data_IF_506966533474
#
_entry.id   IF_506966533474
#
_cell.length_a   1.000
_cell.length_b   1.000
_cell.length_c   1.000
_cell.angle_alpha   90.00
_cell.angle_beta   90.00
_cell.angle_gamma   90.00
#
_symmetry.space_group_name_H-M   'P 1'
#
loop_
_entity.id
_entity.type
_entity.pdbx_description
1 polymer ?
#
# COMPACT_ATOMS: atom_id res chain seq x y z
N UNK A 1 12.28 -30.30 8.29
CA UNK A 1 11.54 -29.52 7.42
C UNK A 1 12.00 -27.79 6.92
N UNK A 2 12.64 -27.83 5.57
CA UNK A 2 13.68 -26.85 4.87
C UNK A 2 12.80 -25.89 5.33
N UNK A 3 13.81 -25.22 5.68
CA UNK A 3 14.14 -23.07 5.89
C UNK A 3 14.27 -22.84 4.47
N UNK A 4 13.17 -22.53 4.06
CA UNK A 4 12.76 -21.92 3.03
C UNK A 4 13.38 -20.47 2.78
N UNK A 5 14.80 -20.43 2.51
CA UNK A 5 15.39 -19.12 2.92
C UNK A 5 15.36 -18.12 1.04
N UNK A 6 14.68 -16.64 1.43
CA UNK A 6 14.60 -16.05 0.21
C UNK A 6 16.18 -16.17 -0.14
N UNK A 7 16.15 -16.18 -1.93
CA UNK A 7 17.38 -15.45 -2.84
C UNK A 7 17.70 -14.37 -2.48
N UNK A 8 19.49 -13.96 -2.66
CA UNK A 8 19.29 -12.27 -2.58
C UNK A 8 18.85 -11.76 -4.12
N UNK A 9 18.47 -12.75 -5.10
CA UNK A 9 18.06 -11.83 -6.57
C UNK A 9 16.68 -11.90 -6.19
N UNK A 10 15.68 -12.62 -5.63
CA UNK A 10 14.34 -12.60 -5.09
C UNK A 10 14.20 -11.56 -4.14
N UNK A 11 15.33 -11.25 -3.05
CA UNK A 11 15.29 -9.78 -2.21
C UNK A 11 15.36 -9.03 -2.90
N UNK A 12 15.90 -8.74 -3.96
CA UNK A 12 16.09 -7.30 -4.88
C UNK A 12 15.12 -7.11 -5.59
N UNK A 13 14.54 -8.58 -6.10
CA UNK A 13 12.74 -8.24 -6.73
C UNK A 13 11.67 -7.24 -6.01
N UNK A 14 11.75 -8.05 -4.82
CA UNK A 14 11.24 -7.99 -3.71
C UNK A 14 11.33 -6.24 -3.10
N UNK A 15 12.24 -5.59 -3.05
CA UNK A 15 12.49 -4.41 -2.96
C UNK A 15 12.65 -3.40 -4.03
N UNK A 16 12.54 -3.71 -5.15
CA UNK A 16 12.07 -3.35 -6.06
C UNK A 16 10.72 -2.67 -5.89
N UNK A 17 9.84 -4.25 -6.09
CA UNK A 17 8.46 -3.82 -5.85
C UNK A 17 7.87 -2.93 -4.79
N UNK A 18 8.57 -3.06 -3.59
CA UNK A 18 8.32 -2.38 -2.66
C UNK A 18 8.68 -0.81 -3.26
N UNK A 19 9.74 -0.17 -3.71
CA UNK A 19 9.83 0.67 -3.74
C UNK A 19 9.11 1.72 -4.98
N UNK A 20 8.49 0.64 -5.84
CA UNK A 20 7.17 0.93 -6.76
C UNK A 20 6.35 1.31 -6.05
N UNK A 21 5.95 0.44 -5.00
CA UNK A 21 4.52 0.88 -4.17
C UNK A 21 4.55 2.17 -3.40
N UNK A 22 5.77 2.12 -3.11
CA UNK A 22 6.35 3.15 -1.98
C UNK A 22 5.92 4.56 -2.71
N UNK A 23 6.56 4.61 -4.26
CA UNK A 23 6.42 6.00 -5.25
C UNK A 23 4.55 6.07 -5.14
N UNK A 24 4.08 5.25 -5.85
CA UNK A 24 3.33 4.88 -6.45
C UNK A 24 1.88 5.59 -5.16
N UNK A 25 2.02 5.20 -3.63
CA UNK A 25 1.45 5.86 -2.81
C UNK A 25 1.66 7.19 -1.88
N UNK A 26 2.97 7.76 -1.96
CA UNK A 26 3.24 8.97 -2.05
C UNK A 26 3.14 9.69 -2.82
N UNK A 27 2.45 9.33 -4.10
CA UNK A 27 2.07 10.14 -5.37
C UNK A 27 0.42 10.49 -5.11
N UNK A 28 -0.23 9.22 -4.85
CA UNK A 28 -1.46 9.48 -4.51
C UNK A 28 -1.34 10.49 -3.22
N UNK A 29 -1.13 10.16 -2.31
CA UNK A 29 -1.09 10.94 -0.77
C UNK A 29 -0.91 12.72 -1.50
N UNK A 30 0.56 12.53 -2.08
CA UNK A 30 0.51 13.98 -2.55
C UNK A 30 -0.86 14.83 -3.06
N UNK A 31 -1.15 14.42 -3.88
CA UNK A 31 -2.68 14.59 -4.95
C UNK A 31 -4.18 14.84 -3.67
N UNK A 32 -4.04 14.06 -2.74
CA UNK A 32 -5.20 13.94 -1.86
C UNK A 32 -4.55 15.23 -0.91
N UNK A 33 -3.64 15.37 -0.48
CA UNK A 33 -2.88 16.79 0.47
C UNK A 33 -3.00 18.07 -0.55
N UNK A 34 -2.71 17.78 -1.57
CA UNK A 34 -2.50 19.49 -2.85
C UNK A 34 -3.97 19.51 -3.08
N UNK A 35 -5.47 18.48 -2.89
CA UNK A 35 -6.43 18.69 -3.22
C UNK A 35 -7.40 19.20 -1.57
N UNK A 36 -6.30 18.85 -0.54
CA UNK A 36 -7.01 19.30 0.61
C UNK A 36 -6.49 20.60 1.03
N UNK A 37 -5.66 21.45 0.34
CA UNK A 37 -5.45 22.43 0.76
C UNK A 37 -5.87 22.87 -0.69
N UNK A 38 -6.30 22.74 -1.30
CA UNK A 38 -6.77 23.82 -2.63
C UNK A 38 -8.43 23.76 -1.99
N UNK A 39 -9.08 22.79 -1.58
CA UNK A 39 -10.57 22.59 -1.08
C UNK A 39 -10.73 23.87 0.13
N UNK A 40 -9.89 24.06 1.10
CA UNK A 40 -9.34 25.06 2.33
C UNK A 40 -9.67 25.95 1.57
N UNK A 41 -9.29 26.88 0.84
CA UNK A 41 -9.20 27.85 -0.10
C UNK A 41 -10.53 28.24 -1.49
N UNK A 42 -10.91 26.72 -1.82
CA UNK A 42 -12.18 26.89 -2.88
C UNK A 42 -12.99 25.68 -3.09
N UNK A 43 -13.83 26.25 -2.20
CA UNK A 43 -14.92 25.15 -1.94
C UNK A 43 -15.32 24.05 -2.97
N UNK A 44 -15.66 24.51 -4.35
CA UNK A 44 -15.36 23.93 -5.62
C UNK A 44 -14.23 22.49 -5.89
N UNK A 45 -13.16 22.34 -5.21
CA UNK A 45 -12.22 21.54 -5.20
C UNK A 45 -12.79 20.50 -4.39
N UNK A 46 -13.36 20.24 -2.93
CA UNK A 46 -13.87 19.47 -2.23
C UNK A 46 -14.67 18.29 -3.00
N UNK A 47 -15.11 18.11 -4.29
CA UNK A 47 -15.66 17.29 -4.60
C UNK A 47 -14.97 16.68 -5.43
N UNK A 48 -13.59 17.12 -5.86
CA UNK A 48 -12.52 16.85 -6.70
C UNK A 48 -11.17 16.17 -5.44
N UNK A 49 -11.49 16.33 -4.32
CA UNK A 49 -11.09 15.87 -3.28
C UNK A 49 -11.54 14.52 -2.87
N UNK A 50 -13.19 14.50 -2.51
CA UNK A 50 -13.84 13.25 -2.35
C UNK A 50 -13.90 12.22 -3.13
N UNK A 51 -13.63 12.42 -4.63
CA UNK A 51 -14.06 11.87 -5.67
C UNK A 51 -12.50 11.10 -5.79
N UNK A 52 -11.08 12.19 -5.36
CA UNK A 52 -9.67 11.15 -4.98
C UNK A 52 -9.46 10.47 -4.32
N UNK A 53 -10.25 10.75 -2.90
CA UNK A 53 -10.01 9.70 -2.10
C UNK A 53 -10.80 8.44 -1.93
N UNK A 54 -12.00 8.91 -3.03
CA UNK A 54 -12.72 7.46 -2.72
C UNK A 54 -11.97 6.27 -3.93
N UNK A 55 -11.31 6.90 -5.08
CA UNK A 55 -10.60 6.40 -5.78
C UNK A 55 -8.75 5.35 -5.27
N UNK A 56 -8.56 6.83 -4.90
CA UNK A 56 -6.97 6.02 -4.51
C UNK A 56 -6.62 5.45 -3.13
N UNK A 57 -7.79 5.81 -2.45
CA UNK A 57 -7.61 5.46 -0.95
C UNK A 57 -7.86 3.39 -1.29
N UNK A 58 -8.53 3.42 -2.31
CA UNK A 58 -8.38 1.69 -2.56
C UNK A 58 -7.48 1.34 -3.23
N UNK A 59 -6.97 2.11 -4.07
CA UNK A 59 -5.85 1.71 -4.65
C UNK A 59 -4.23 1.65 -3.88
N UNK A 60 -4.54 2.59 -3.28
CA UNK A 60 -3.56 2.43 -1.81
C UNK A 60 -3.41 0.68 -1.04
N UNK A 61 -4.34 0.26 -0.46
CA UNK A 61 -4.87 -1.17 -0.61
C UNK A 61 -4.61 -2.27 -1.34
N UNK A 62 -5.39 -1.78 -1.85
CA UNK A 62 -4.79 -3.16 -3.19
C UNK A 62 -3.21 -3.07 -3.17
N UNK A 63 -2.48 -2.39 -3.77
CA UNK A 63 -1.18 -2.21 -4.04
C UNK A 63 -0.50 -2.68 -2.95
N UNK A 64 -0.66 -2.57 -1.45
CA UNK A 64 -0.06 -2.88 -0.29
C UNK A 64 -0.66 -4.35 -0.24
N UNK A 65 -1.98 -4.57 -0.44
CA UNK A 65 -2.43 -6.58 -0.43
C UNK A 65 -1.39 -7.19 -0.85
N UNK A 66 -1.28 -6.83 -2.61
CA UNK A 66 -0.28 -7.45 -3.54
C UNK A 66 0.86 -7.66 -3.07
N UNK A 67 1.39 -6.66 -2.33
CA UNK A 67 2.97 -6.82 -1.73
C UNK A 67 3.18 -7.88 -0.75
N UNK A 68 2.14 -7.45 0.00
CA UNK A 68 1.88 -8.33 1.23
C UNK A 68 2.19 -10.02 0.78
N UNK A 69 1.08 -10.15 -0.17
CA UNK A 69 0.92 -11.61 -0.87
C UNK A 69 2.16 -12.10 -1.29
N UNK A 70 2.69 -11.12 -2.36
CA UNK A 70 3.83 -11.66 -2.77
C UNK A 70 5.03 -12.16 -1.68
N UNK A 71 4.71 -10.70 -0.88
CA UNK A 71 6.32 -11.33 0.57
C UNK A 71 5.90 -12.52 0.97
N UNK A 72 4.46 -12.57 1.55
CA UNK A 72 4.15 -14.09 2.16
C UNK A 72 4.14 -15.54 1.35
N UNK A 73 3.98 -15.35 -0.28
CA UNK A 73 4.89 -16.23 -1.20
C UNK A 73 5.98 -16.78 -0.94
N UNK A 74 7.21 -15.44 -0.53
CA UNK A 74 8.27 -15.95 -0.42
C UNK A 74 8.84 -16.30 1.20
N UNK A 75 7.98 -15.82 1.90
CA UNK A 75 8.95 -16.21 3.27
C UNK A 75 7.87 -17.46 4.20
N UNK A 76 6.83 -18.00 2.92
CA UNK A 76 5.70 -19.07 3.43
C UNK A 76 4.50 -18.68 3.96
N UNK A 77 4.12 -19.12 4.24
CA UNK A 77 2.16 -19.08 5.24
C UNK A 77 2.68 -19.01 6.25
N UNK A 78 2.47 -17.31 6.93
CA UNK A 78 2.82 -16.62 7.82
C UNK A 78 1.64 -18.18 8.74
N UNK A 79 2.16 -18.88 10.19
CA UNK A 79 1.98 -19.30 10.78
C UNK A 79 0.58 -18.53 11.42
N UNK A 80 -0.75 -19.68 11.33
CA UNK A 80 -1.75 -19.37 12.03
C UNK A 80 -1.51 -19.43 13.75
N UNK A 81 -1.58 -18.44 14.17
CA UNK A 81 -1.04 -17.76 15.64
C UNK A 81 -1.55 -16.65 16.01
N UNK A 82 -2.25 -15.82 15.80
CA UNK A 82 -3.17 -15.61 17.26
C UNK A 82 -4.31 -14.26 16.84
N UNK A 83 -5.80 -14.75 16.71
CA UNK A 83 -6.47 -14.01 16.78
C UNK A 83 -6.30 -12.77 17.73
N UNK A 84 -6.36 -11.61 17.72
CA UNK A 84 -6.05 -10.02 18.05
C UNK A 84 -7.95 -10.40 18.60
N UNK A 85 -8.15 -10.23 19.75
CA UNK A 85 -9.86 -9.73 19.85
C UNK A 85 -9.92 -8.47 20.09
N UNK A 86 -10.27 -7.53 18.96
CA UNK A 86 -10.55 -6.40 18.99
C UNK A 86 -11.63 -6.54 20.23
N UNK A 87 -11.82 -5.24 21.23
CA UNK A 87 -12.89 -5.12 22.55
C UNK A 87 -13.71 -4.53 22.34
#
# INVERSE_FOLDING_TARGET
MSEKSISHEELKQLQAKYSEIKHSVNNALAVIMALSEMSQRRPDYAEKLASAVLTKAPQIVSSLQEFTEALNEKVGPKAEGLPTPVA
#
